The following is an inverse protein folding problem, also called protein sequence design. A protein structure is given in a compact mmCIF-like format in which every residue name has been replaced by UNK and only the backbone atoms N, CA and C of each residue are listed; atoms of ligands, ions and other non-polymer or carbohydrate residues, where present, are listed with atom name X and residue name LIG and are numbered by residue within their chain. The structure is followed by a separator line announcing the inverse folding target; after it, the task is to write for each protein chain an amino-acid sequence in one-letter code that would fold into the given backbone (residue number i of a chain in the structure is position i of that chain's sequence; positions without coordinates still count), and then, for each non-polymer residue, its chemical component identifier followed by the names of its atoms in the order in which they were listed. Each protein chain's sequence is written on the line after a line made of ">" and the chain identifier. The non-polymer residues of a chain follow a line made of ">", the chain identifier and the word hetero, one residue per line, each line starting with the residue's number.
data_IF_660367449701
#
_entry.id   IF_660367449701
#
_cell.length_a   1.000
_cell.length_b   1.000
_cell.length_c   1.000
_cell.angle_alpha   90.00
_cell.angle_beta   90.00
_cell.angle_gamma   90.00
#
_symmetry.space_group_name_H-M   'P 1'
#
loop_
_entity.id
_entity.type
_entity.pdbx_description
1 polymer ?
#
# COMPACT_ATOMS: atom_id res chain seq x y z
N UNK A 1 0.37 -30.45 5.02
CA UNK A 1 -0.39 -29.05 5.30
C UNK A 1 0.71 -28.26 5.29
N UNK A 2 1.00 -27.42 4.20
CA UNK A 2 1.83 -26.12 4.23
C UNK A 2 0.70 -25.31 4.11
N UNK A 3 0.96 -24.52 5.67
CA UNK A 3 -0.05 -23.27 5.89
C UNK A 3 0.99 -21.93 6.10
N UNK A 4 0.82 -22.30 4.45
CA UNK A 4 0.77 -20.18 4.37
C UNK A 4 0.38 -19.76 4.81
N UNK A 5 0.84 -18.38 5.77
CA UNK A 5 0.85 -18.28 7.09
C UNK A 5 -0.35 -17.26 6.62
N UNK A 6 -1.29 -17.15 5.34
CA UNK A 6 -1.96 -16.35 5.36
C UNK A 6 -3.35 -16.38 4.90
N UNK A 7 -3.58 -17.60 4.69
CA UNK A 7 -5.16 -18.36 4.55
C UNK A 7 -5.71 -19.31 5.81
N UNK A 8 -6.88 -18.47 6.23
CA UNK A 8 -7.83 -19.03 6.74
C UNK A 8 -7.88 -20.17 6.80
N UNK A 9 -8.30 -20.87 5.57
CA UNK A 9 -8.54 -22.07 4.83
C UNK A 9 -7.18 -22.70 4.68
N UNK A 10 -7.64 -24.13 3.99
CA UNK A 10 -6.55 -24.64 3.47
C UNK A 10 -6.26 -24.18 2.05
N UNK A 11 -5.04 -24.82 1.24
CA UNK A 11 -5.04 -23.59 -0.17
C UNK A 11 -6.82 -24.50 -0.77
N UNK A 12 -6.95 -25.83 -0.71
CA UNK A 12 -8.31 -26.19 -1.46
C UNK A 12 -9.36 -26.04 -1.04
N UNK A 13 -9.24 -25.38 0.04
CA UNK A 13 -10.83 -24.63 0.81
C UNK A 13 -10.82 -23.28 0.14
N UNK A 14 -9.58 -22.95 0.35
CA UNK A 14 -9.42 -21.13 -0.39
C UNK A 14 -9.96 -21.30 -2.00
N UNK A 15 -9.49 -22.04 -2.99
CA UNK A 15 -9.67 -22.36 -4.24
C UNK A 15 -11.30 -22.19 -4.55
N UNK A 16 -11.51 -22.81 -3.26
CA UNK A 16 -13.36 -23.59 -3.83
C UNK A 16 -13.87 -22.62 -3.17
N UNK A 17 -13.87 -21.62 -2.05
CA UNK A 17 -13.96 -20.02 -1.76
C UNK A 17 -14.12 -19.18 -2.69
N UNK A 18 -12.91 -18.95 -2.97
CA UNK A 18 -12.74 -17.99 -4.55
C UNK A 18 -13.23 -18.34 -5.47
N UNK A 19 -13.96 -19.34 -6.13
CA UNK A 19 -14.52 -19.81 -6.87
C UNK A 19 -16.03 -19.56 -6.44
N UNK A 20 -16.83 -19.65 -5.40
CA UNK A 20 -18.12 -19.48 -4.76
C UNK A 20 -18.32 -17.79 -4.98
N UNK A 21 -16.84 -16.95 -4.54
CA UNK A 21 -16.88 -15.46 -4.59
C UNK A 21 -17.27 -15.14 -5.67
N UNK A 22 -16.95 -15.48 -6.68
CA UNK A 22 -16.94 -15.20 -8.22
C UNK A 22 -18.41 -15.05 -8.65
N UNK A 23 -18.77 -16.44 -8.23
CA UNK A 23 -19.96 -16.77 -8.19
C UNK A 23 -21.32 -16.02 -7.81
N UNK A 24 -21.05 -15.22 -6.51
CA UNK A 24 -21.64 -14.62 -6.07
C UNK A 24 -21.20 -13.21 -6.60
N UNK A 25 -20.53 -12.43 -7.13
CA UNK A 25 -20.27 -11.31 -8.00
C UNK A 25 -21.46 -11.53 -9.03
N UNK A 26 -21.24 -12.61 -10.24
CA UNK A 26 -21.87 -13.08 -11.44
C UNK A 26 -23.58 -12.96 -10.92
N UNK A 27 -23.91 -13.38 -9.90
CA UNK A 27 -25.20 -13.24 -9.31
C UNK A 27 -25.51 -11.89 -8.80
N UNK A 28 -24.64 -11.02 -8.62
CA UNK A 28 -25.13 -9.52 -8.19
C UNK A 28 -25.23 -9.97 -6.59
N UNK A 29 -24.67 -10.56 -6.38
CA UNK A 29 -24.87 -10.63 -4.46
C UNK A 29 -24.52 -9.56 -3.91
N UNK A 30 -23.44 -9.20 -4.46
CA UNK A 30 -22.29 -8.09 -3.46
C UNK A 30 -22.14 -6.95 -3.96
N UNK A 31 -23.48 -6.71 -5.40
CA UNK A 31 -23.68 -5.37 -5.84
C UNK A 31 -23.68 -3.87 -5.07
N UNK A 32 -24.76 -3.78 -3.97
CA UNK A 32 -24.25 -2.47 -2.97
C UNK A 32 -22.85 -1.96 -2.29
N UNK A 33 -21.95 -3.59 -2.23
CA UNK A 33 -20.27 -2.83 -1.81
C UNK A 33 -19.86 -3.00 -2.95
N UNK A 34 -19.91 -3.76 -4.21
CA UNK A 34 -19.22 -3.86 -4.91
C UNK A 34 -19.89 -3.96 -6.42
N UNK A 35 -19.99 -2.63 -6.88
CA UNK A 35 -20.40 -2.25 -7.91
C UNK A 35 -19.89 -2.47 -9.09
N UNK A 36 -18.84 -2.37 -9.53
CA UNK A 36 -18.19 -2.35 -9.95
C UNK A 36 -17.27 -3.75 -10.70
N UNK A 37 -17.32 -5.02 -9.63
CA UNK A 37 -17.09 -6.50 -9.46
C UNK A 37 -18.39 -6.86 -10.24
N UNK A 38 -19.35 -6.94 -9.72
CA UNK A 38 -20.59 -7.16 -10.02
C UNK A 38 -21.01 -7.26 -10.91
N UNK A 39 -20.72 -6.26 -12.14
CA UNK A 39 -21.21 -5.46 -13.46
C UNK A 39 -20.19 -6.18 -14.16
N UNK A 40 -18.99 -6.00 -14.42
CA UNK A 40 -18.15 -6.41 -14.60
C UNK A 40 -18.31 -8.60 -15.08
N UNK A 41 -18.58 -9.15 -13.38
CA UNK A 41 -19.21 -10.75 -13.59
C UNK A 41 -20.07 -11.15 -14.69
N UNK A 42 -21.00 -10.37 -14.13
CA UNK A 42 -22.58 -10.50 -15.25
C UNK A 42 -22.15 -10.20 -16.81
N UNK A 43 -20.88 -9.18 -17.27
CA UNK A 43 -21.00 -9.32 -18.60
C UNK A 43 -19.39 -10.21 -18.91
N UNK A 44 -19.27 -11.23 -18.44
CA UNK A 44 -17.66 -12.02 -18.85
C UNK A 44 -18.55 -12.74 -19.92
N UNK A 45 -17.63 -13.28 -21.04
CA UNK A 45 -17.86 -13.76 -22.23
C UNK A 45 -17.62 -15.10 -22.19
N UNK A 46 -16.46 -15.42 -21.14
CA UNK A 46 -15.66 -16.72 -21.04
C UNK A 46 -16.21 -17.18 -19.52
N UNK A 47 -17.27 -17.20 -18.83
CA UNK A 47 -17.07 -17.92 -17.47
C UNK A 47 -16.04 -18.77 -17.10
N UNK A 48 -16.27 -20.17 -18.06
CA UNK A 48 -15.94 -21.34 -17.95
C UNK A 48 -14.01 -21.33 -18.06
N UNK A 49 -13.65 -20.31 -18.52
CA UNK A 49 -12.32 -20.06 -18.51
C UNK A 49 -12.33 -19.48 -17.38
N UNK A 50 -12.74 -18.48 -16.92
CA UNK A 50 -12.24 -17.88 -15.50
C UNK A 50 -12.54 -18.54 -14.70
N UNK A 51 -14.03 -19.15 -14.49
CA UNK A 51 -13.73 -20.07 -13.08
C UNK A 51 -12.48 -21.31 -13.11
N UNK A 52 -12.53 -22.08 -14.07
CA UNK A 52 -11.00 -22.79 -14.20
C UNK A 52 -9.40 -22.34 -13.22
N UNK A 53 -9.59 -21.15 -14.44
CA UNK A 53 -8.31 -20.28 -13.74
C UNK A 53 -8.21 -19.91 -12.26
N UNK A 54 -9.16 -19.23 -11.75
CA UNK A 54 -9.22 -18.91 -10.52
C UNK A 54 -8.98 -20.09 -9.66
N UNK A 55 -9.93 -21.88 -9.99
CA UNK A 55 -9.49 -22.81 -9.21
C UNK A 55 -8.18 -23.09 -8.96
N UNK A 56 -7.18 -22.97 -10.15
CA UNK A 56 -6.49 -23.21 -10.46
C UNK A 56 -5.20 -22.53 -10.13
N UNK A 57 -5.38 -20.84 -9.65
CA UNK A 57 -4.50 -19.87 -9.57
C UNK A 57 -3.41 -20.40 -8.93
N UNK A 58 -3.63 -20.97 -7.75
CA UNK A 58 -2.46 -21.52 -6.62
C UNK A 58 -2.07 -23.46 -6.33
N UNK A 59 -2.53 -23.59 -7.73
CA UNK A 59 -2.13 -24.99 -7.91
C UNK A 59 -0.92 -25.40 -7.82
N UNK A 60 0.48 -24.23 -7.89
CA UNK A 60 1.69 -24.33 -8.42
C UNK A 60 2.44 -24.63 -6.32
N UNK A 61 1.58 -23.63 -5.44
CA UNK A 61 2.09 -23.90 -4.06
C UNK A 61 2.74 -25.06 -3.34
N UNK A 62 2.51 -26.31 -3.95
CA UNK A 62 2.68 -27.19 -3.27
C UNK A 62 4.51 -27.87 -4.13
N UNK A 63 4.38 -26.68 -4.92
CA UNK A 63 5.75 -27.10 -5.12
C UNK A 63 6.98 -25.85 -5.16
N UNK A 64 6.43 -24.73 -3.92
CA UNK A 64 8.00 -23.88 -3.45
C UNK A 64 7.49 -22.39 -4.47
N UNK A 65 8.26 -21.75 -4.27
CA UNK A 65 8.91 -21.15 -5.07
C UNK A 65 8.19 -20.46 -6.27
N UNK A 66 7.98 -19.70 -7.32
CA UNK A 66 7.21 -19.53 -8.66
C UNK A 66 6.14 -20.28 -9.04
N UNK A 67 5.34 -20.17 -7.77
CA UNK A 67 4.29 -21.41 -7.76
C UNK A 67 3.47 -20.75 -8.83
N UNK A 68 3.46 -19.23 -9.34
CA UNK A 68 2.26 -18.66 -10.23
C UNK A 68 2.69 -19.25 -11.94
N UNK A 69 4.19 -19.37 -11.76
CA UNK A 69 4.75 -20.45 -12.89
C UNK A 69 4.64 -21.27 -13.07
N UNK A 70 4.98 -22.30 -12.41
CA UNK A 70 4.89 -23.64 -12.13
C UNK A 70 3.15 -24.03 -12.09
N UNK A 71 2.39 -23.19 -11.54
CA UNK A 71 0.90 -23.08 -11.77
C UNK A 71 0.80 -23.41 -13.03
N UNK A 72 1.07 -22.42 -14.13
CA UNK A 72 0.49 -22.27 -15.18
C UNK A 72 0.96 -23.17 -16.41
N UNK A 73 2.48 -23.96 -15.95
CA UNK A 73 3.09 -25.09 -16.80
C UNK A 73 1.75 -26.31 -16.39
N UNK A 74 1.10 -26.77 -15.39
CA UNK A 74 -0.12 -27.83 -14.80
C UNK A 74 -1.14 -26.94 -15.35
N UNK A 75 -1.86 -25.95 -15.54
CA UNK A 75 -2.78 -25.63 -16.11
C UNK A 75 -3.39 -25.94 -17.56
N UNK A 76 -2.14 -25.22 -18.88
CA UNK A 76 -2.75 -26.34 -19.72
C UNK A 76 -2.46 -27.27 -20.13
N UNK A 77 -2.00 -28.19 -19.93
CA UNK A 77 -2.77 -29.67 -19.79
C UNK A 77 -3.74 -30.05 -19.03
N UNK A 78 -4.57 -29.65 -18.01
CA UNK A 78 -5.91 -29.66 -16.99
C UNK A 78 -6.60 -29.23 -17.98
N UNK A 79 -6.46 -28.32 -18.73
CA UNK A 79 -7.34 -27.19 -19.48
C UNK A 79 -7.78 -28.26 -20.72
N UNK A 80 -6.49 -28.15 -21.53
CA UNK A 80 -6.68 -29.58 -22.98
C UNK A 80 -7.39 -30.93 -22.38
N UNK A 81 -7.51 -31.54 -21.19
CA UNK A 81 -7.86 -32.46 -20.81
C UNK A 81 -9.21 -32.49 -20.54
N UNK A 82 -9.81 -31.67 -20.05
CA UNK A 82 -11.09 -31.29 -19.70
C UNK A 82 -12.15 -30.38 -21.16
N UNK A 83 -11.31 -30.54 -22.72
CA UNK A 83 -11.57 -29.78 -23.11
C UNK A 83 -11.72 -28.51 -23.93
N UNK A 84 -11.08 -27.87 -23.32
CA UNK A 84 -10.95 -26.12 -23.79
C UNK A 84 -10.45 -25.94 -24.70
N UNK A 85 -10.63 -25.12 -25.44
CA UNK A 85 -10.45 -24.81 -26.83
C UNK A 85 -8.74 -24.37 -26.61
N UNK A 86 -7.92 -24.33 -27.46
CA UNK A 86 -6.62 -23.63 -27.14
C UNK A 86 -6.34 -22.46 -26.96
N UNK A 87 -7.43 -21.50 -27.24
CA UNK A 87 -7.27 -20.23 -27.25
C UNK A 87 -7.70 -19.55 -25.45
N UNK A 88 -8.69 -20.66 -25.11
CA UNK A 88 -8.90 -20.88 -24.30
C UNK A 88 -7.69 -21.12 -22.35
N UNK A 89 -7.08 -22.46 -23.15
CA UNK A 89 -5.90 -22.69 -22.77
C UNK A 89 -5.19 -22.05 -22.47
N UNK A 90 -4.93 -21.41 -23.37
CA UNK A 90 -3.44 -20.15 -23.16
C UNK A 90 -4.05 -18.67 -22.25
N UNK A 91 -5.79 -18.63 -21.98
CA UNK A 91 -5.99 -17.55 -21.36
C UNK A 91 -6.01 -18.28 -19.75
N UNK A 92 -6.48 -19.67 -19.80
CA UNK A 92 -6.09 -19.97 -18.11
C UNK A 92 -4.71 -19.78 -17.90
N UNK A 93 -3.85 -20.07 -19.00
CA UNK A 93 -2.42 -20.36 -18.45
C UNK A 93 -1.68 -18.94 -17.85
N UNK A 94 -2.19 -18.17 -18.54
CA UNK A 94 -1.70 -16.16 -18.66
C UNK A 94 -2.33 -15.98 -17.24
N UNK A 95 -3.77 -16.60 -16.92
CA UNK A 95 -4.63 -15.33 -15.79
C UNK A 95 -3.69 -16.32 -14.53
N UNK A 96 -3.83 -17.89 -14.82
CA UNK A 96 -2.91 -18.48 -13.17
C UNK A 96 -1.16 -18.27 -13.67
N UNK A 97 -0.67 -17.83 -14.20
CA UNK A 97 0.74 -17.36 -14.33
C UNK A 97 0.31 -15.25 -13.46
N UNK A 98 -0.04 -14.64 -14.30
CA UNK A 98 -0.21 -13.57 -13.41
C UNK A 98 -0.74 -13.57 -12.49
N UNK A 99 -1.67 -14.16 -11.53
CA UNK A 99 -2.59 -13.76 -10.82
C UNK A 99 -2.47 -12.98 -9.79
N UNK A 100 -1.29 -12.97 -9.52
CA UNK A 100 -0.69 -11.92 -8.55
C UNK A 100 -0.08 -10.65 -9.02
N UNK A 101 -0.33 -10.54 -9.90
CA UNK A 101 0.28 -9.25 -10.72
C UNK A 101 -0.70 -7.88 -10.32
N UNK A 102 -1.81 -8.06 -10.73
CA UNK A 102 -2.71 -6.73 -10.23
C UNK A 102 -2.59 -6.37 -9.07
N UNK A 103 -2.67 -6.77 -8.06
CA UNK A 103 -2.26 -7.02 -6.97
C UNK A 103 -0.74 -6.24 -6.65
N UNK A 104 -0.11 -6.72 -7.14
CA UNK A 104 1.13 -6.31 -7.24
C UNK A 104 1.68 -4.96 -8.03
N UNK A 105 0.65 -4.70 -8.98
CA UNK A 105 0.96 -3.50 -9.65
C UNK A 105 0.31 -2.25 -8.92
N UNK A 106 -1.15 -2.56 -8.12
CA UNK A 106 -1.93 -1.34 -7.19
C UNK A 106 -0.94 -1.18 -6.48
N UNK A 107 -0.18 -2.41 -5.69
CA UNK A 107 0.23 -1.73 -4.08
C UNK A 107 1.52 -1.67 -3.78
N UNK A 108 2.78 -1.58 -5.61
CA UNK A 108 3.63 -1.95 -5.63
C UNK A 108 4.06 -0.42 -6.70
N UNK A 109 3.43 -0.76 -7.35
CA UNK A 109 3.82 0.73 -8.24
C UNK A 109 2.92 1.66 -7.97
N UNK A 110 3.55 3.15 -9.07
CA UNK A 110 2.79 4.21 -8.87
C UNK A 110 1.78 4.20 -9.86
N UNK A 111 1.08 4.05 -9.85
CA UNK A 111 -0.26 3.85 -10.77
C UNK A 111 -1.14 5.30 -11.35
N UNK A 112 -0.06 6.59 -10.81
CA UNK A 112 -0.87 7.89 -11.36
C UNK A 112 0.78 7.78 -12.33
N UNK A 113 1.58 7.19 -12.82
CA UNK A 113 2.52 7.58 -13.18
C UNK A 113 2.12 6.74 -15.05
N UNK A 114 2.21 7.47 -15.91
CA UNK A 114 1.48 7.05 -17.57
C UNK A 114 2.32 6.18 -17.99
N UNK A 115 3.77 6.33 -17.87
CA UNK A 115 4.79 5.02 -18.52
C UNK A 115 4.03 3.77 -17.93
N UNK A 116 4.35 4.22 -16.49
CA UNK A 116 3.82 2.70 -15.65
C UNK A 116 2.64 1.86 -16.13
N UNK A 117 1.48 3.21 -16.42
CA UNK A 117 0.19 2.80 -16.83
C UNK A 117 0.20 1.71 -18.40
N UNK A 118 1.40 2.68 -19.05
CA UNK A 118 1.27 1.80 -20.65
C UNK A 118 2.11 0.51 -20.30
N UNK A 119 3.08 0.33 -19.45
CA UNK A 119 3.90 -0.71 -19.09
C UNK A 119 2.66 -1.91 -18.65
N UNK A 120 2.12 -2.03 -17.89
CA UNK A 120 1.35 -2.89 -17.43
C UNK A 120 0.44 -3.09 -18.58
N UNK A 121 -0.87 -1.79 -19.05
CA UNK A 121 -1.27 -2.09 -20.19
C UNK A 121 -0.74 -3.00 -21.29
N UNK A 122 0.61 -2.84 -21.84
CA UNK A 122 1.50 -3.85 -22.75
C UNK A 122 1.03 -5.07 -22.06
N UNK A 123 1.18 -4.91 -21.24
CA UNK A 123 1.46 -6.55 -20.58
C UNK A 123 0.17 -7.68 -20.56
N UNK A 124 -0.52 -6.70 -19.70
CA UNK A 124 -2.20 -7.27 -20.01
C UNK A 124 -2.82 -7.89 -21.63
N UNK A 125 -1.94 -6.54 -22.53
CA UNK A 125 -2.66 -7.01 -23.21
C UNK A 125 -4.43 -6.60 -23.68
N UNK A 126 -5.58 -6.78 -23.65
CA UNK A 126 -6.08 -6.67 -23.77
C UNK A 126 -7.16 -6.36 -23.13
N UNK A 127 -8.64 -5.75 -23.33
CA UNK A 127 -9.51 -5.62 -22.19
C UNK A 127 -10.34 -6.94 -21.29
N UNK A 128 -10.36 -8.07 -22.27
CA UNK A 128 -10.70 -9.13 -21.55
C UNK A 128 -9.73 -9.77 -20.47
N UNK A 129 -8.82 -9.56 -20.75
CA UNK A 129 -7.42 -9.88 -19.54
C UNK A 129 -7.29 -9.37 -18.65
N UNK A 130 -7.68 -8.03 -18.45
CA UNK A 130 -7.73 -7.02 -17.47
C UNK A 130 -8.92 -7.24 -16.84
N UNK A 131 -9.96 -7.48 -17.60
CA UNK A 131 -11.02 -8.06 -16.80
C UNK A 131 -10.95 -9.21 -15.83
N UNK A 132 -10.70 -9.78 -16.36
CA UNK A 132 -10.67 -11.40 -16.07
C UNK A 132 -9.64 -11.60 -14.94
N UNK A 133 -8.60 -10.87 -14.87
CA UNK A 133 -7.65 -11.07 -14.09
C UNK A 133 -8.27 -9.83 -12.50
N UNK A 134 -8.70 -8.83 -13.66
CA UNK A 134 -9.11 -8.22 -12.22
C UNK A 134 -10.46 -8.72 -11.07
N UNK A 135 -11.39 -9.64 -11.59
CA UNK A 135 -12.32 -10.35 -11.09
C UNK A 135 -11.56 -11.49 -10.14
N UNK A 136 -10.17 -12.52 -10.71
CA UNK A 136 -9.70 -13.19 -10.29
C UNK A 136 -9.03 -12.91 -9.56
N UNK A 137 -8.11 -11.75 -9.09
CA UNK A 137 -7.59 -10.77 -7.79
C UNK A 137 -8.59 -10.50 -6.98
N UNK A 138 -9.88 -9.71 -7.32
CA UNK A 138 -11.11 -9.52 -6.09
C UNK A 138 -11.28 -10.38 -5.79
N UNK A 139 -11.54 -11.42 -6.26
CA UNK A 139 -12.55 -12.82 -5.81
C UNK A 139 -11.20 -13.74 -4.42
N UNK A 140 -10.11 -13.95 -4.94
CA UNK A 140 -8.66 -14.28 -4.53
C UNK A 140 -8.76 -13.37 -3.02
N UNK A 141 -8.64 -11.96 -3.26
CA UNK A 141 -7.87 -11.69 -2.19
C UNK A 141 -9.10 -11.45 -0.92
N UNK A 142 -10.15 -11.16 -1.77
CA UNK A 142 -11.87 -11.13 -0.65
C UNK A 142 -12.22 -12.70 0.27
N UNK A 143 -11.70 -13.65 0.06
CA UNK A 143 -11.35 -15.34 0.39
C UNK A 143 -10.10 -15.66 1.10
N UNK A 144 -9.81 -14.47 1.09
CA UNK A 144 -8.03 -15.24 2.17
C UNK A 144 -8.40 -15.12 3.80
N UNK A 145 -8.45 -13.73 4.35
CA UNK A 145 -9.04 -13.20 5.05
C UNK A 145 -9.98 -12.18 5.37
N UNK A 146 -10.64 -11.66 6.23
CA UNK A 146 -11.93 -10.64 5.95
C UNK A 146 -11.14 -9.30 6.56
N UNK A 147 -10.28 -9.07 6.76
CA UNK A 147 -9.38 -8.06 6.61
C UNK A 147 -8.14 -7.68 5.40
N UNK A 148 -8.58 -8.86 4.16
CA UNK A 148 -7.63 -8.65 3.49
C UNK A 148 -7.94 -7.51 2.45
N UNK A 149 -9.30 -7.80 2.13
CA UNK A 149 -9.96 -6.43 1.10
C UNK A 149 -10.88 -5.23 2.01
N UNK A 150 -9.85 -4.31 1.77
CA UNK A 150 -10.21 -3.08 2.80
C UNK A 150 -11.43 -2.41 1.83
N UNK A 151 -11.95 -1.50 2.09
CA UNK A 151 -12.58 -0.41 1.03
C UNK A 151 -11.44 0.57 0.31
N UNK A 152 -10.29 1.32 1.03
CA UNK A 152 -9.37 1.30 0.49
C UNK A 152 -8.75 0.84 -0.87
N UNK A 153 -8.65 -0.71 -0.52
CA UNK A 153 -7.91 -1.74 -1.50
C UNK A 153 -9.00 -1.92 -2.87
N UNK A 154 -10.07 -2.21 -2.46
CA UNK A 154 -11.07 -1.75 -3.21
C UNK A 154 -11.08 -0.82 -4.48
N UNK A 155 -11.11 -0.01 -3.79
CA UNK A 155 -10.88 1.78 -4.45
C UNK A 155 -9.63 1.46 -5.38
N UNK A 156 -8.68 1.31 -4.86
CA UNK A 156 -7.34 1.31 -5.34
C UNK A 156 -7.64 0.08 -6.92
N UNK A 157 -7.76 -0.81 -6.67
CA UNK A 157 -7.85 -1.98 -7.99
C UNK A 157 -8.96 -1.04 -8.68
N UNK A 158 -10.32 -0.68 -8.44
CA UNK A 158 -11.07 -0.23 -9.44
C UNK A 158 -10.73 1.06 -10.37
N UNK A 159 -10.07 1.86 -9.27
CA UNK A 159 -8.79 3.00 -9.79
C UNK A 159 -7.77 2.51 -11.13
N UNK A 160 -7.43 1.31 -10.75
CA UNK A 160 -6.24 1.17 -11.48
C UNK A 160 -6.88 0.09 -12.94
N UNK A 161 -8.00 -0.37 -12.73
CA UNK A 161 -8.36 -1.26 -13.63
C UNK A 161 -9.43 -0.13 -14.28
N UNK A 162 -9.83 0.64 -14.45
CA UNK A 162 -10.59 2.13 -14.96
C UNK A 162 -9.40 2.64 -15.68
N UNK A 163 -8.06 3.20 -15.41
CA UNK A 163 -7.06 3.50 -15.87
C UNK A 163 -6.42 3.01 -17.09
N UNK A 164 -6.72 1.68 -16.94
CA UNK A 164 -5.61 0.67 -17.99
C UNK A 164 -6.61 0.23 -18.97
N UNK A 165 -8.20 -0.07 -18.50
CA UNK A 165 -8.88 -0.04 -19.92
C UNK A 165 -8.87 1.17 -20.24
N UNK A 166 -8.86 2.46 -19.91
CA UNK A 166 -8.52 3.77 -20.69
C UNK A 166 -7.82 3.45 -21.95
N UNK A 167 -6.20 3.19 -21.27
CA UNK A 167 -5.10 2.96 -21.62
C UNK A 167 -5.18 1.81 -23.28
N UNK A 168 -5.75 0.68 -23.30
CA UNK A 168 -6.37 -0.45 -23.60
C UNK A 168 -7.17 0.13 -24.57
N UNK A 169 -8.08 1.12 -24.66
CA UNK A 169 -9.06 1.25 -25.74
C UNK A 169 -8.22 2.35 -26.62
N UNK A 170 -6.99 2.70 -26.16
CA UNK A 170 -6.40 4.04 -26.93
C UNK A 170 -7.17 5.53 -26.69
N UNK A 171 -7.94 5.80 -25.40
CA UNK A 171 -8.06 7.09 -24.74
C UNK A 171 -5.96 6.93 -24.17
N UNK A 172 -5.55 8.03 -24.75
CA UNK A 172 -4.69 8.41 -23.73
C UNK A 172 -4.68 8.30 -22.43
N UNK A 173 -4.09 7.34 -21.73
CA UNK A 173 -4.22 7.37 -20.12
C UNK A 173 -4.15 9.03 -19.40
N UNK A 174 -2.74 9.18 -19.66
CA UNK A 174 -2.65 11.04 -19.75
C UNK A 174 -4.13 11.58 -19.48
N UNK A 175 -4.95 12.09 -20.87
CA UNK A 175 -6.43 12.49 -21.08
C UNK A 175 -7.30 11.87 -20.43
N UNK A 176 -7.42 10.82 -20.10
CA UNK A 176 -8.51 9.74 -18.91
C UNK A 176 -7.96 10.22 -17.60
N UNK A 177 -6.58 9.83 -16.91
CA UNK A 177 -6.10 10.63 -15.62
C UNK A 177 -6.59 12.18 -15.58
N UNK A 178 -6.27 12.98 -16.34
CA UNK A 178 -6.15 14.04 -16.42
C UNK A 178 -7.92 14.70 -16.81
N UNK A 179 -8.66 14.24 -17.11
CA UNK A 179 -10.09 14.49 -17.15
C UNK A 179 -10.50 14.12 -15.42
N UNK A 180 -10.56 12.59 -15.33
CA UNK A 180 -10.93 12.33 -13.96
C UNK A 180 -10.27 13.36 -12.67
N UNK A 181 -8.60 13.68 -12.63
CA UNK A 181 -8.65 15.06 -12.06
C UNK A 181 -9.30 15.83 -11.67
N UNK A 182 -9.45 16.18 -13.24
CA UNK A 182 -10.20 17.76 -13.35
C UNK A 182 -11.26 17.41 -13.06
N UNK A 183 -11.76 16.77 -12.95
CA UNK A 183 -13.38 16.71 -12.76
C UNK A 183 -13.86 16.47 -11.45
N UNK A 184 -12.89 15.76 -10.93
CA UNK A 184 -13.03 15.55 -9.21
C UNK A 184 -12.61 16.46 -8.10
N UNK A 185 -11.28 17.39 -9.16
CA UNK A 185 -11.10 19.05 -8.22
C UNK A 185 -12.06 19.86 -8.71
N UNK A 186 -12.84 19.67 -9.56
CA UNK A 186 -13.75 20.64 -9.93
C UNK A 186 -14.93 20.43 -9.06
N UNK A 187 -15.41 19.23 -8.66
CA UNK A 187 -16.48 18.69 -8.16
C UNK A 187 -15.86 19.32 -6.55
N UNK A 188 -15.04 18.69 -5.95
CA UNK A 188 -14.32 19.28 -4.46
C UNK A 188 -14.39 20.34 -4.54
N UNK A 189 -13.53 21.44 -5.48
CA UNK A 189 -14.15 22.79 -5.17
C UNK A 189 -14.89 23.64 -5.59
N UNK A 190 -15.83 23.06 -5.92
CA UNK A 190 -17.33 23.99 -6.21
C UNK A 190 -17.86 23.57 -4.96
N UNK A 191 -17.57 22.18 -4.22
CA UNK A 191 -18.32 22.06 -2.83
C UNK A 191 -17.54 23.22 -1.50
N UNK A 192 -16.29 23.10 -1.63
CA UNK A 192 -15.46 23.82 -0.91
C UNK A 192 -15.69 25.17 -1.03
N UNK A 193 -16.29 25.57 -2.11
CA UNK A 193 -16.32 27.19 -2.49
C UNK A 193 -17.70 27.89 -1.36
N UNK A 194 -18.47 26.59 -1.64
CA UNK A 194 -20.16 26.94 -0.43
C UNK A 194 -19.50 27.21 1.04
N UNK A 195 -18.58 26.71 1.13
CA UNK A 195 -18.29 26.61 3.18
C UNK A 195 -18.10 28.08 3.44
N UNK A 196 -18.04 28.33 4.58
CA UNK A 196 -17.54 29.60 4.93
C UNK A 196 -16.43 30.39 5.02
N UNK A 197 -15.47 29.32 5.27
CA UNK A 197 -13.74 29.38 4.57
C UNK A 197 -13.29 29.39 3.22
N UNK A 198 -14.23 28.86 2.31
CA UNK A 198 -13.91 28.20 1.23
C UNK A 198 -12.88 29.09 0.02
N UNK A 199 -12.62 30.15 0.25
CA UNK A 199 -11.07 30.39 -0.28
C UNK A 199 -10.27 29.32 0.50
N UNK A 200 -9.85 29.47 1.46
CA UNK A 200 -8.47 29.09 1.86
C UNK A 200 -8.71 27.31 1.78
N UNK A 201 -10.10 26.51 1.61
CA UNK A 201 -10.33 25.37 1.34
C UNK A 201 -9.67 25.21 -0.10
N UNK A 202 -10.27 25.57 -0.83
CA UNK A 202 -9.48 26.11 -2.12
C UNK A 202 -8.44 26.00 -2.61
N UNK A 203 -7.66 26.68 -2.23
CA UNK A 203 -6.50 26.86 -1.83
C UNK A 203 -5.52 25.82 -1.22
N UNK A 204 -6.03 25.32 -0.26
CA UNK A 204 -5.25 24.46 0.47
C UNK A 204 -5.87 22.68 -0.89
N UNK A 205 -6.54 22.54 -1.69
CA UNK A 205 -7.30 21.56 -2.60
C UNK A 205 -5.83 22.21 -3.83
N UNK A 206 -5.65 23.32 -3.85
CA UNK A 206 -5.47 23.65 -5.41
C UNK A 206 -3.93 23.35 -5.16
N UNK A 207 -2.99 23.22 -3.96
CA UNK A 207 -1.74 22.93 -3.51
C UNK A 207 -1.36 21.63 -3.16
N UNK A 208 -2.55 20.66 -3.44
CA UNK A 208 -2.22 19.26 -3.15
C UNK A 208 -1.92 18.41 -4.66
N UNK A 209 -1.19 17.42 -4.60
CA UNK A 209 -1.25 16.83 -5.62
C UNK A 209 -2.31 15.78 -6.35
N UNK A 210 -2.40 15.63 -7.43
CA UNK A 210 -3.24 14.97 -7.85
C UNK A 210 -3.95 13.27 -6.96
N UNK A 211 -2.98 12.69 -6.60
CA UNK A 211 -2.84 11.43 -6.21
C UNK A 211 -3.89 11.89 -4.29
N UNK A 212 -4.06 12.96 -4.14
CA UNK A 212 -4.46 13.16 -3.21
C UNK A 212 -6.19 13.55 -3.39
N UNK A 213 -5.92 14.15 -4.32
CA UNK A 213 -7.43 14.22 -4.78
C UNK A 213 -8.23 13.18 -5.29
N UNK A 214 -7.21 11.86 -5.97
CA UNK A 214 -8.14 11.26 -6.35
C UNK A 214 -8.55 10.15 -5.47
N UNK A 215 -7.58 10.31 -4.16
CA UNK A 215 -7.92 9.37 -2.77
C UNK A 215 -9.02 9.80 -1.77
N UNK A 216 -9.23 10.73 -2.08
CA UNK A 216 -9.97 11.52 -1.00
C UNK A 216 -11.44 12.67 -1.45
N UNK A 217 -12.32 11.63 -1.25
CA UNK A 217 -13.61 12.63 -1.79
C UNK A 217 -13.90 14.40 -0.94
N UNK A 218 -14.59 14.84 -1.38
CA UNK A 218 -15.22 16.40 -0.93
C UNK A 218 -15.02 16.28 0.56
N UNK A 219 -16.07 15.63 1.66
CA UNK A 219 -16.23 16.07 2.92
C UNK A 219 -14.72 15.83 3.49
N UNK A 220 -14.16 14.83 2.89
CA UNK A 220 -12.76 14.52 3.73
C UNK A 220 -11.84 15.26 3.35
N UNK A 221 -11.66 15.71 2.38
CA UNK A 221 -10.44 17.17 1.78
C UNK A 221 -10.94 18.24 2.74
N UNK A 222 -12.61 18.83 2.69
CA UNK A 222 -12.70 19.92 3.55
C UNK A 222 -12.18 19.73 5.31
N UNK A 223 -11.97 18.53 5.50
CA UNK A 223 -11.94 18.51 6.83
C UNK A 223 -10.27 18.43 7.09
N UNK A 224 -9.60 17.63 6.17
CA UNK A 224 -8.08 18.01 5.96
C UNK A 224 -7.55 19.15 6.13
N UNK A 225 -8.38 19.67 5.37
CA UNK A 225 -8.05 21.10 5.13
C UNK A 225 -8.12 21.91 5.89
N UNK A 226 -9.40 21.59 6.64
CA UNK A 226 -9.55 23.01 8.22
C UNK A 226 -8.08 22.32 9.16
N UNK A 227 -8.03 20.97 8.90
CA UNK A 227 -6.86 21.01 10.12
C UNK A 227 -5.42 21.50 9.63
N UNK A 228 -5.24 21.35 8.45
CA UNK A 228 -4.04 22.32 7.70
C UNK A 228 -3.78 23.70 7.75
N UNK A 229 -5.35 23.97 8.07
CA UNK A 229 -4.99 26.10 8.18
C UNK A 229 -5.17 26.10 9.75
N UNK A 230 -6.08 24.70 11.05
CA UNK A 230 -5.99 24.97 12.50
C UNK A 230 -4.37 24.94 12.90
N UNK A 231 -3.51 24.50 12.07
CA UNK A 231 -2.34 24.16 12.30
C UNK A 231 -1.50 26.17 12.12
N UNK A 232 -2.27 26.85 12.09
CA UNK A 232 -1.47 28.31 11.45
C UNK A 232 0.00 28.37 11.71
N UNK A 233 0.60 29.47 12.69
CA UNK A 233 2.07 29.59 12.96
C UNK A 233 2.73 28.18 13.93
N UNK A 234 2.02 27.33 14.16
CA UNK A 234 2.33 26.35 15.15
C UNK A 234 3.71 25.40 13.94
N UNK A 235 4.89 24.93 14.98
CA UNK A 235 5.74 24.23 13.67
C UNK A 235 4.83 22.65 13.74
N UNK A 236 4.37 22.34 14.09
CA UNK A 236 3.78 21.09 14.51
C UNK A 236 1.85 21.37 14.67
N UNK A 237 1.41 20.29 13.98
CA UNK A 237 0.13 19.55 14.39
C UNK A 237 -0.36 18.34 14.12
N UNK A 238 -0.23 17.34 14.98
CA UNK A 238 -0.93 16.19 15.16
C UNK A 238 -2.36 15.73 15.33
N UNK A 239 -3.33 15.45 14.37
CA UNK A 239 -4.56 14.54 14.83
C UNK A 239 -4.64 13.24 14.81
N UNK A 240 -5.90 13.01 15.54
CA UNK A 240 -5.97 11.83 15.60
C UNK A 240 -7.42 11.25 15.68
N UNK A 241 -8.18 10.25 14.62
CA UNK A 241 -9.18 10.00 14.49
C UNK A 241 -9.20 8.28 14.63
N UNK A 242 -9.80 7.74 15.10
CA UNK A 242 -10.29 6.54 15.54
C UNK A 242 -11.38 6.11 14.58
N UNK A 243 -10.90 5.13 13.81
CA UNK A 243 -11.92 4.02 12.74
C UNK A 243 -13.35 3.38 13.10
N UNK A 244 -14.15 3.52 12.41
CA UNK A 244 -15.53 2.82 13.57
C UNK A 244 -14.84 1.07 13.52
N UNK A 245 -13.60 0.68 13.16
CA UNK A 245 -13.12 -0.77 13.58
C UNK A 245 -12.76 -0.75 14.95
N UNK A 246 -12.96 0.39 15.74
CA UNK A 246 -12.25 0.83 16.85
C UNK A 246 -11.01 0.70 17.24
N UNK A 247 -10.34 -0.20 16.69
CA UNK A 247 -8.90 -0.87 16.17
C UNK A 247 -7.66 -0.10 15.28
N UNK A 248 -8.09 0.59 15.18
CA UNK A 248 -7.40 1.68 14.13
C UNK A 248 -7.40 3.04 14.48
N UNK A 249 -6.52 4.26 14.34
CA UNK A 249 -6.58 5.41 14.43
C UNK A 249 -5.78 5.95 13.23
N UNK A 250 -6.30 7.07 12.43
CA UNK A 250 -5.43 7.72 11.45
C UNK A 250 -4.97 8.79 12.21
N UNK A 251 -3.40 8.82 12.06
CA UNK A 251 -2.88 10.11 12.79
C UNK A 251 -2.54 11.20 11.39
N UNK A 252 -2.97 12.28 11.45
CA UNK A 252 -2.67 13.86 10.63
C UNK A 252 -1.62 13.77 10.98
N UNK A 253 -0.21 14.29 10.59
CA UNK A 253 0.55 14.83 10.90
C UNK A 253 1.06 16.05 10.01
N UNK A 254 0.65 17.15 10.62
CA UNK A 254 1.34 18.55 9.43
C UNK A 254 1.77 19.00 9.75
N UNK A 255 3.49 19.29 9.68
CA UNK A 255 4.27 20.03 9.67
C UNK A 255 5.36 20.72 8.32
N UNK A 256 6.16 21.57 8.44
CA UNK A 256 7.27 21.67 7.63
C UNK A 256 8.09 20.88 7.32
N UNK A 257 7.96 20.57 5.71
CA UNK A 257 8.71 19.19 5.13
C UNK A 257 10.05 19.49 4.93
N UNK A 258 10.70 18.25 5.56
CA UNK A 258 12.36 18.13 5.58
C UNK A 258 12.85 17.00 5.56
N UNK A 259 13.98 16.65 5.36
CA UNK A 259 14.61 15.85 5.22
C UNK A 259 14.90 14.79 7.07
N UNK A 260 14.49 13.38 6.40
CA UNK A 260 14.71 12.65 7.82
C UNK A 260 13.06 13.03 9.00
N UNK A 261 12.12 13.40 7.88
CA UNK A 261 10.92 13.77 8.40
C UNK A 261 9.89 12.38 9.01
N UNK A 262 10.14 11.26 7.66
CA UNK A 262 9.51 10.18 8.24
C UNK A 262 10.05 9.35 9.03
N UNK A 263 11.27 9.57 9.10
CA UNK A 263 11.93 8.76 10.19
C UNK A 263 11.66 9.30 11.50
N UNK A 264 11.85 10.49 12.03
CA UNK A 264 11.44 10.75 13.26
C UNK A 264 10.03 10.51 13.82
N UNK A 265 8.64 10.67 12.70
CA UNK A 265 7.37 10.27 12.62
C UNK A 265 7.56 8.89 13.51
N UNK A 266 7.95 8.15 12.67
CA UNK A 266 7.94 6.83 12.96
C UNK A 266 8.74 6.29 13.92
N UNK A 267 9.64 6.92 14.44
CA UNK A 267 10.36 6.23 15.70
C UNK A 267 9.61 6.92 16.69
N UNK A 268 9.24 8.22 16.82
CA UNK A 268 8.00 8.24 17.86
C UNK A 268 6.75 7.55 17.79
N UNK A 269 6.52 6.98 16.94
CA UNK A 269 5.23 6.03 16.64
C UNK A 269 5.55 4.61 17.64
N UNK A 270 6.59 4.22 17.26
CA UNK A 270 7.43 3.01 17.49
C UNK A 270 7.09 3.52 19.37
N UNK A 271 8.08 4.50 19.63
CA UNK A 271 8.37 4.72 21.40
C UNK A 271 6.88 4.58 22.03
N UNK A 272 5.88 5.01 21.13
CA UNK A 272 4.54 4.70 21.37
C UNK A 272 3.68 3.93 21.67
N UNK A 273 4.55 2.64 21.07
CA UNK A 273 4.00 1.34 20.54
C UNK A 273 2.93 1.12 19.84
N UNK A 274 3.02 1.83 18.29
CA UNK A 274 2.34 1.94 17.55
C UNK A 274 2.73 1.71 16.14
N UNK A 275 1.97 0.46 15.91
CA UNK A 275 2.71 0.12 14.53
C UNK A 275 1.18 0.81 12.86
N UNK A 276 2.27 0.89 12.26
CA UNK A 276 1.95 1.55 10.83
C UNK A 276 1.21 0.65 10.43
N UNK A 277 0.05 0.54 10.13
CA UNK A 277 -0.73 -0.33 8.98
C UNK A 277 -0.51 -0.08 7.81
N UNK A 278 -0.72 1.31 7.57
CA UNK A 278 -0.49 2.08 6.28
C UNK A 278 -0.03 3.65 6.41
N UNK A 279 0.73 4.35 5.53
CA UNK A 279 0.39 5.91 5.43
C UNK A 279 0.93 6.25 4.36
N UNK A 280 0.15 7.28 4.29
CA UNK A 280 -0.17 8.22 2.58
C UNK A 280 0.76 9.37 2.98
N UNK A 281 2.14 9.90 2.38
CA UNK A 281 2.56 11.15 2.58
C UNK A 281 2.73 11.59 1.78
N UNK A 282 2.51 13.06 1.85
CA UNK A 282 1.84 13.92 0.90
C UNK A 282 2.82 15.65 1.31
N UNK A 283 3.37 15.82 0.42
CA UNK A 283 4.30 16.88 0.59
C UNK A 283 2.96 18.24 -0.70
N UNK A 284 3.23 19.53 -0.11
CA UNK A 284 2.65 20.10 -0.39
C UNK A 284 3.42 21.51 -0.60
N UNK A 285 3.27 22.47 -1.88
CA UNK A 285 3.75 23.78 -1.68
C UNK A 285 3.51 24.66 -1.31
N UNK A 286 3.94 26.17 -0.76
CA UNK A 286 2.76 27.39 0.24
C UNK A 286 3.82 28.22 -0.62
N UNK A 287 3.46 29.12 -0.92
CA UNK A 287 3.58 30.56 -1.04
C UNK A 287 4.20 30.92 -0.27
N UNK A 288 5.67 31.61 -0.76
CA UNK A 288 6.68 32.01 0.22
C UNK A 288 6.70 31.52 1.37
N UNK A 289 6.62 30.14 1.83
CA UNK A 289 6.76 29.39 2.85
C UNK A 289 7.68 28.38 2.64
N UNK A 290 7.69 27.41 3.70
CA UNK A 290 8.15 25.94 3.03
C UNK A 290 7.39 25.04 2.90
N UNK A 291 7.48 23.92 2.11
CA UNK A 291 6.74 23.16 1.60
C UNK A 291 5.87 22.46 3.27
N UNK A 292 4.87 22.15 3.21
CA UNK A 292 3.86 21.43 3.88
C UNK A 292 4.14 20.10 3.96
N UNK A 293 4.92 19.16 4.96
CA UNK A 293 4.15 17.45 4.81
C UNK A 293 2.84 17.44 5.39
N UNK A 294 1.82 16.63 5.02
CA UNK A 294 0.37 16.42 5.48
C UNK A 294 0.40 15.04 5.25
N UNK A 295 0.58 14.40 6.47
CA UNK A 295 0.88 12.82 6.37
C UNK A 295 0.10 11.90 7.06
N UNK A 296 -0.67 11.19 6.44
CA UNK A 296 -1.81 10.35 6.50
C UNK A 296 -1.20 8.80 6.93
N UNK A 297 -1.48 8.78 8.31
CA UNK A 297 -1.03 7.33 8.95
C UNK A 297 -1.43 6.62 9.56
N UNK A 298 -2.35 5.49 9.42
CA UNK A 298 -3.34 4.46 10.33
C UNK A 298 -2.23 3.81 10.92
N UNK A 299 -2.65 3.93 12.03
CA UNK A 299 -1.90 3.14 13.10
C UNK A 299 -2.72 2.64 13.87
N UNK A 300 -2.27 1.25 14.31
CA UNK A 300 -2.92 0.25 15.55
C UNK A 300 -1.45 0.13 16.60
N UNK A 301 -2.39 -0.27 17.83
CA UNK A 301 -2.12 -0.27 19.25
C UNK A 301 -1.92 -1.59 19.50
N UNK A 302 -1.09 -2.51 19.17
CA UNK A 302 -0.78 -4.30 19.42
C UNK A 302 -1.06 -4.62 20.80
N UNK A 303 -2.64 -5.20 20.81
CA UNK A 303 -2.84 -5.79 21.99
C UNK A 303 -4.09 -4.73 23.31
N UNK A 304 -4.33 -3.77 22.55
CA UNK A 304 -4.74 -2.81 22.88
C UNK A 304 -6.15 -2.39 22.62
N UNK A 305 -7.31 -1.69 22.85
CA UNK A 305 -8.34 -1.32 22.08
C UNK A 305 -7.61 0.64 22.24
N UNK A 306 -7.77 1.61 20.67
CA UNK A 306 -6.75 2.57 20.89
C UNK A 306 -7.95 3.34 21.73
N UNK A 307 -9.28 3.26 21.54
CA UNK A 307 -10.41 3.73 22.71
C UNK A 307 -10.47 4.08 23.98
N UNK A 308 -9.91 2.74 24.65
CA UNK A 308 -9.37 3.25 25.73
C UNK A 308 -7.74 3.53 26.73
N UNK A 309 -7.35 4.20 25.22
CA UNK A 309 -5.76 4.28 25.39
C UNK A 309 -5.39 5.80 25.35
N UNK A 310 -6.50 6.74 26.00
CA UNK A 310 -6.86 7.98 25.79
C UNK A 310 -5.82 8.84 24.91
N UNK A 311 -5.43 9.80 25.09
CA UNK A 311 -5.45 10.85 23.72
C UNK A 311 -3.90 10.40 22.75
N UNK A 312 -4.06 9.69 22.58
CA UNK A 312 -2.90 9.38 21.29
C UNK A 312 -2.07 10.01 20.88
N UNK A 313 -2.83 11.22 19.66
CA UNK A 313 -2.63 12.32 19.19
C UNK A 313 -1.41 13.05 19.78
N UNK A 314 -1.64 13.73 21.01
CA UNK A 314 -1.33 14.52 21.89
C UNK A 314 -0.06 14.20 22.50
N UNK A 315 -0.23 13.04 22.27
CA UNK A 315 1.39 12.35 23.12
C UNK A 315 3.04 12.41 21.97
N UNK A 316 1.84 11.69 20.90
CA UNK A 316 2.81 12.00 19.54
C UNK A 316 3.03 13.14 18.96
N UNK A 317 2.18 14.35 19.33
CA UNK A 317 2.72 15.57 18.84
C UNK A 317 3.38 16.34 20.09
N UNK A 318 3.46 15.85 21.43
CA UNK A 318 4.49 16.36 22.27
C UNK A 318 5.74 15.80 22.41
N UNK A 319 6.10 14.37 22.09
CA UNK A 319 7.08 13.69 21.62
C UNK A 319 7.67 14.01 20.31
N UNK A 320 7.38 14.37 19.37
CA UNK A 320 7.55 14.80 18.00
C UNK A 320 8.31 16.06 18.27
N UNK A 321 6.94 17.20 19.19
CA UNK A 321 7.79 18.87 19.51
C UNK A 321 9.46 18.71 20.69
N UNK A 322 9.37 17.64 21.34
CA UNK A 322 10.31 17.54 21.98
C UNK A 322 11.69 16.88 21.59
N UNK A 323 11.16 15.82 20.24
CA UNK A 323 12.70 15.36 19.41
C UNK A 323 13.15 16.90 18.31
N UNK A 324 11.90 17.27 17.94
CA UNK A 324 12.14 18.35 17.03
C UNK A 324 12.56 19.90 17.74
N UNK A 325 12.45 20.26 19.16
CA UNK A 325 13.13 21.30 19.99
C UNK A 325 14.46 20.80 20.59
N UNK A 326 14.90 19.74 20.05
CA UNK A 326 16.23 19.08 21.07
C UNK A 326 16.45 18.48 22.01
N UNK A 327 14.97 18.55 22.76
CA UNK A 327 14.60 18.13 24.41
C UNK A 327 15.22 16.81 24.52
N UNK A 328 14.94 15.87 23.32
CA UNK A 328 14.71 14.29 23.51
C UNK A 328 15.34 13.80 21.81
N UNK A 329 15.97 12.64 22.14
CA UNK A 329 16.22 12.60 20.42
C UNK A 329 15.23 10.94 20.41
N UNK A 330 15.03 10.39 18.99
CA UNK A 330 14.08 9.13 19.03
C UNK A 330 14.97 8.07 19.28
N UNK A 331 16.30 7.99 19.80
CA UNK A 331 16.92 7.04 20.12
C UNK A 331 16.67 6.64 21.56
N UNK A 332 16.53 7.72 22.66
CA UNK A 332 16.19 8.31 23.72
C UNK A 332 14.70 7.34 23.85
N UNK A 333 14.09 7.86 23.18
CA UNK A 333 12.44 7.47 23.36
C UNK A 333 12.36 6.05 23.09
N UNK A 334 12.76 5.20 22.41
CA UNK A 334 13.21 4.06 21.74
C UNK A 334 13.33 3.10 22.88
N UNK A 335 14.72 3.57 23.48
CA UNK A 335 15.82 2.94 25.06
C UNK A 335 14.15 3.01 26.26
N UNK A 336 13.60 3.83 26.08
CA UNK A 336 12.74 3.89 26.95
C UNK A 336 11.53 2.74 26.90
N UNK A 337 11.60 1.88 25.90
CA UNK A 337 10.62 0.66 25.87
C UNK A 337 10.99 -0.16 26.95
N UNK A 338 10.24 -0.39 28.21
CA UNK A 338 10.71 -1.45 28.59
C UNK A 338 10.33 -3.12 27.58
N UNK A 339 11.67 -3.72 27.64
CA UNK A 339 11.99 -4.80 26.54
C UNK A 339 10.80 -5.87 27.12
N UNK A 340 10.32 -6.44 26.46
CA UNK A 340 8.61 -7.17 26.31
C UNK A 340 9.78 -8.44 27.16
N UNK A 341 9.02 -9.07 28.00
CA UNK A 341 10.14 -10.02 27.92
C UNK A 341 9.53 -11.77 27.16
N UNK A 342 10.75 -12.47 27.10
CA UNK A 342 10.80 -13.07 25.72
C UNK A 342 9.87 -13.85 25.88
N UNK A 343 9.48 -14.78 26.90
CA UNK A 343 8.46 -15.78 26.86
C UNK A 343 6.63 -15.34 26.17
N UNK A 344 7.06 -13.74 26.01
CA UNK A 344 5.73 -13.44 25.84
C UNK A 344 5.86 -12.76 24.07
N UNK A 345 6.71 -12.95 23.84
CA UNK A 345 6.82 -12.93 22.30
C UNK A 345 6.00 -14.36 21.47
N UNK A 346 5.02 -14.03 20.50
CA UNK A 346 4.81 -14.83 19.85
C UNK A 346 5.71 -15.70 18.65
N UNK A 347 6.21 -17.00 19.26
CA UNK A 347 7.12 -17.61 17.63
C UNK A 347 6.11 -17.45 16.74
N UNK A 348 6.94 -16.34 15.68
CA UNK A 348 5.98 -16.13 14.14
C UNK A 348 6.76 -17.22 13.30
N UNK A 349 6.28 -17.62 12.09
CA UNK A 349 7.34 -17.70 11.19
C UNK A 349 8.08 -16.49 10.79
N UNK A 350 9.48 -17.68 10.24
CA UNK A 350 10.64 -16.57 9.71
C UNK A 350 10.44 -16.10 8.28
N UNK A 351 10.48 -14.42 7.98
CA UNK A 351 10.14 -14.02 7.30
C UNK A 351 11.56 -13.75 6.26
N UNK A 352 11.78 -14.40 4.84
CA UNK A 352 13.06 -13.60 4.73
C UNK A 352 13.51 -11.96 3.99
N UNK A 353 14.31 -11.73 4.88
CA UNK A 353 14.73 -9.81 4.10
C UNK A 353 14.83 -10.35 2.82
N UNK A 354 14.11 -9.47 2.14
CA UNK A 354 14.44 -8.89 0.74
C UNK A 354 14.57 -7.62 0.35
N UNK A 355 15.27 -6.80 -0.59
CA UNK A 355 15.40 -5.69 -0.50
C UNK A 355 15.87 -5.69 -2.11
N UNK A 356 14.36 -5.22 -2.79
CA UNK A 356 15.16 -4.92 -4.22
C UNK A 356 14.73 -3.56 -4.89
N UNK A 357 15.90 -2.97 -5.84
CA UNK A 357 16.12 -1.48 -5.70
C UNK A 357 15.68 -1.46 -7.37
N UNK A 358 14.48 -0.75 -8.10
CA UNK A 358 14.34 -0.81 -8.79
C UNK A 358 14.23 0.38 -9.50
N UNK A 359 15.19 0.76 -10.35
CA UNK A 359 15.12 2.44 -11.84
C UNK A 359 14.40 2.65 -12.86
N UNK A 360 14.06 1.24 -13.27
CA UNK A 360 13.17 1.33 -14.40
C UNK A 360 11.25 1.28 -14.43
N UNK A 361 10.79 1.18 -13.28
CA UNK A 361 9.72 1.45 -13.07
C UNK A 361 9.61 2.75 -12.60
N UNK A 362 10.07 3.55 -12.61
CA UNK A 362 9.80 5.32 -12.42
C UNK A 362 10.82 6.11 -13.12
N UNK A 363 10.85 7.12 -14.04
CA UNK A 363 11.95 7.92 -15.05
C UNK A 363 11.88 9.12 -14.02
N UNK A 364 11.69 9.40 -12.71
CA UNK A 364 11.64 10.33 -11.97
C UNK A 364 12.15 10.08 -10.56
N UNK A 365 11.82 8.39 -10.30
CA UNK A 365 12.07 7.86 -8.54
C UNK A 365 13.10 6.46 -9.06
N UNK A 366 14.04 6.24 -7.80
CA UNK A 366 14.49 5.29 -7.39
C UNK A 366 13.12 4.55 -6.98
N UNK A 367 13.17 3.36 -7.07
CA UNK A 367 12.10 2.49 -6.22
C UNK A 367 12.69 1.74 -5.40
N UNK A 368 12.44 1.81 -4.13
CA UNK A 368 12.79 0.32 -3.07
C UNK A 368 11.57 0.00 -2.59
N UNK A 369 11.51 -1.56 -3.09
CA UNK A 369 10.75 -1.96 -1.98
C UNK A 369 11.44 -2.89 -0.68
N UNK A 370 10.72 -3.28 -0.36
CA UNK A 370 11.48 -3.95 1.21
C UNK A 370 10.48 -4.97 1.50
N UNK A 371 10.42 -6.47 1.61
CA UNK A 371 10.01 -7.14 2.28
C UNK A 371 10.88 -7.64 3.29
N UNK A 372 9.58 -7.63 4.76
CA UNK A 372 10.70 -8.72 5.40
C UNK A 372 9.63 -8.85 6.57
N UNK A 373 10.15 -9.32 7.92
CA UNK A 373 9.25 -9.34 8.86
C UNK A 373 8.56 -8.21 9.67
N UNK A 374 7.72 -7.93 10.08
CA UNK A 374 7.10 -7.27 10.42
C UNK A 374 6.92 -6.65 11.91
N UNK A 375 7.57 -6.12 12.46
CA UNK A 375 7.40 -5.35 13.98
C UNK A 375 7.62 -4.36 14.24
N UNK A 376 7.67 -3.83 15.50
CA UNK A 376 7.15 -2.48 16.08
C UNK A 376 8.82 -1.62 15.53
N UNK A 377 8.82 -0.44 14.72
CA UNK A 377 9.49 0.24 14.51
C UNK A 377 10.38 0.05 12.63
N UNK A 378 9.80 -1.40 12.70
CA UNK A 378 10.18 -1.22 11.22
C UNK A 378 10.71 0.16 10.18
N UNK A 379 9.44 0.44 10.13
CA UNK A 379 9.46 1.87 9.24
C UNK A 379 9.77 2.87 9.62
N UNK A 380 10.71 2.93 10.36
CA UNK A 380 11.41 4.22 11.57
C UNK A 380 12.75 3.81 10.79
N UNK A 381 12.93 2.08 11.09
CA UNK A 381 14.85 1.89 10.59
C UNK A 381 14.76 1.54 9.34
N UNK A 382 14.04 1.66 8.19
CA UNK A 382 13.87 1.73 6.88
C UNK A 382 14.29 3.02 6.51
N UNK A 383 13.23 4.33 7.28
CA UNK A 383 13.22 5.32 6.71
C UNK A 383 14.72 6.34 7.45
N UNK A 384 15.25 5.74 8.55
CA UNK A 384 16.51 6.42 8.74
C UNK A 384 17.65 5.50 7.84
N UNK A 385 17.35 4.37 7.57
CA UNK A 385 18.72 3.87 6.30
C UNK A 385 18.81 4.95 5.14
N UNK A 386 17.26 4.46 4.81
CA UNK A 386 17.33 5.48 3.23
C UNK A 386 17.60 7.03 3.68
N UNK A 387 17.54 7.77 4.66
CA UNK A 387 18.03 8.75 4.98
C UNK A 387 19.32 8.84 5.24
N UNK A 388 19.94 8.33 6.14
CA UNK A 388 21.11 8.14 5.84
C UNK A 388 22.35 7.73 4.93
N UNK A 389 21.68 6.87 3.51
CA UNK A 389 22.03 7.12 2.49
C UNK A 389 21.60 8.28 1.12
N UNK A 390 21.66 9.44 1.92
CA UNK A 390 21.22 10.98 1.81
C UNK A 390 20.10 10.95 0.54
N UNK A 391 19.16 10.01 0.92
CA UNK A 391 17.83 9.51 0.47
C UNK A 391 16.44 10.07 0.75
N UNK A 392 16.04 10.59 0.05
CA UNK A 392 14.53 11.38 0.35
C UNK A 392 13.65 10.87 -0.10
N UNK A 393 12.31 10.33 0.88
CA UNK A 393 11.01 10.11 0.20
C UNK A 393 9.85 10.54 -0.07
N UNK A 394 10.02 10.51 -0.98
CA UNK A 394 8.54 11.30 -2.15
C UNK A 394 7.46 10.46 -2.15
N UNK A 395 7.40 9.48 -2.49
CA UNK A 395 6.17 8.55 -1.85
C UNK A 395 6.52 7.75 -1.19
N UNK A 396 5.53 6.73 -0.63
CA UNK A 396 5.60 5.61 0.13
C UNK A 396 4.05 4.76 0.04
N UNK A 397 4.16 3.51 0.24
CA UNK A 397 3.43 2.69 -0.13
C UNK A 397 3.66 1.43 1.13
N UNK A 398 3.01 1.44 2.64
CA UNK A 398 3.27 1.11 3.78
C UNK A 398 2.17 -0.22 3.83
N UNK A 399 2.75 -1.68 3.83
CA UNK A 399 1.67 -2.67 3.83
C UNK A 399 2.12 -3.79 3.94
N UNK A 400 1.46 -3.92 5.66
CA UNK A 400 1.57 -5.05 6.21
C UNK A 400 0.78 -5.91 6.08
N UNK A 401 1.28 -7.59 5.68
CA UNK A 401 0.33 -8.39 5.74
C UNK A 401 0.77 -9.56 6.25
N UNK A 402 0.09 -9.62 7.88
CA UNK A 402 -0.05 -10.46 8.98
C UNK A 402 1.12 -10.34 9.47
N UNK A 403 2.54 -11.02 9.17
CA UNK A 403 3.65 -10.82 10.07
C UNK A 403 4.66 -10.62 8.89
N UNK A 404 4.34 -10.24 7.54
CA UNK A 404 5.26 -9.51 6.23
C UNK A 404 4.50 -8.05 5.79
N UNK A 405 5.71 -7.21 6.20
CA UNK A 405 5.98 -6.24 5.50
C UNK A 405 6.42 -6.04 4.39
N UNK A 406 5.64 -5.47 3.48
CA UNK A 406 5.67 -4.71 2.15
C UNK A 406 5.73 -3.51 1.88
N UNK A 407 6.79 -2.71 2.08
CA UNK A 407 6.52 -1.48 2.03
C UNK A 407 7.80 -1.05 0.50
N UNK A 408 6.85 -0.08 0.12
CA UNK A 408 7.36 0.95 -1.30
C UNK A 408 7.93 1.86 -0.92
N UNK A 409 9.24 2.22 -1.36
CA UNK A 409 9.36 3.89 -1.52
C UNK A 409 9.73 4.57 -2.58
N UNK A 410 9.41 5.40 -2.89
CA UNK A 410 9.82 6.37 -4.31
C UNK A 410 10.78 7.62 -4.00
N UNK A 411 12.66 7.04 -3.69
CA UNK A 411 13.24 7.92 -3.37
C UNK A 411 13.79 8.59 -4.69
N UNK A 412 14.61 9.74 -3.63
CA UNK A 412 15.24 11.08 -4.58
C UNK A 412 16.64 11.28 -3.84
N UNK A 413 18.08 11.61 -4.43
CA UNK A 413 19.09 11.74 -3.55
C UNK A 413 18.72 13.24 -3.15
N UNK A 414 20.16 13.94 -2.59
CA UNK A 414 19.76 15.16 -2.26
C UNK A 414 19.68 16.39 -3.37
N UNK A 415 19.88 15.41 -4.44
CA UNK A 415 19.67 16.63 -5.93
C UNK A 415 18.43 16.89 -6.12
N UNK A 416 17.33 16.11 -5.68
CA UNK A 416 16.26 15.51 -5.86
C UNK A 416 16.24 14.56 -7.63
N UNK A 417 17.00 14.13 -7.69
CA UNK A 417 17.24 13.18 -8.98
C UNK A 417 17.38 11.68 -8.46
N UNK A 418 16.62 10.97 -9.47
CA UNK A 418 16.99 9.15 -9.40
C UNK A 418 18.52 9.10 -9.33
N UNK A 419 18.36 7.65 -8.60
CA UNK A 419 19.74 7.27 -8.77
C UNK A 419 19.78 6.62 -9.96
N UNK A 420 21.10 7.05 -10.85
CA UNK A 420 21.31 6.72 -11.90
C UNK A 420 22.67 5.23 -11.76
N UNK A 421 23.39 5.55 -10.95
CA UNK A 421 24.80 4.83 -10.85
C UNK A 421 24.68 3.54 -10.70
N UNK A 422 24.59 2.25 -11.25
CA UNK A 422 24.59 1.28 -10.54
C UNK A 422 25.18 0.53 -9.39
N UNK A 423 26.38 0.91 -9.55
CA UNK A 423 27.14 0.45 -8.32
C UNK A 423 26.59 1.33 -6.76
N UNK A 424 25.98 2.48 -6.77
CA UNK A 424 25.31 2.94 -5.98
C UNK A 424 24.07 2.36 -5.17
N UNK A 425 23.10 2.18 -6.53
CA UNK A 425 22.02 1.08 -6.25
C UNK A 425 22.25 -0.24 -6.09
N UNK A 426 22.95 -0.90 -6.36
CA UNK A 426 23.34 -1.99 -5.69
C UNK A 426 23.84 -2.46 -4.41
N UNK A 427 24.65 -0.84 -3.97
CA UNK A 427 25.65 -0.96 -2.62
C UNK A 427 23.86 -0.20 -1.65
N UNK A 428 23.29 0.18 -1.96
CA UNK A 428 22.17 0.84 -1.49
C UNK A 428 21.48 -0.44 -0.90
N UNK A 429 20.90 -1.48 -1.96
CA UNK A 429 20.14 -2.72 -1.63
C UNK A 429 20.79 -3.60 -0.53
N UNK A 430 22.20 -3.90 -0.59
CA UNK A 430 22.89 -4.55 0.29
C UNK A 430 23.09 -3.99 1.55
N UNK A 431 23.16 -2.65 1.73
CA UNK A 431 23.25 -2.17 2.66
C UNK A 431 22.08 -1.92 3.66
N UNK A 432 21.33 -1.63 2.97
CA UNK A 432 19.33 -1.77 3.46
C UNK A 432 19.07 -3.29 4.23
N UNK A 433 19.26 -4.62 3.43
CA UNK A 433 19.50 -5.59 3.51
C UNK A 433 19.96 -5.60 4.89
N UNK A 434 21.47 -5.77 4.63
CA UNK A 434 22.03 -6.03 5.66
C UNK A 434 21.34 -5.18 7.38
N UNK A 435 21.68 -4.32 7.42
CA UNK A 435 20.61 -3.28 8.56
C UNK A 435 19.09 -4.38 9.19
N UNK A 436 18.38 -4.54 8.15
CA UNK A 436 17.15 -4.98 8.57
C UNK A 436 17.47 -5.99 9.74
N UNK A 437 18.58 -7.22 8.67
CA UNK A 437 18.66 -8.93 9.41
C UNK A 437 19.39 -8.15 10.59
N UNK A 438 20.52 -7.25 10.73
CA UNK A 438 20.80 -7.41 12.14
C UNK A 438 20.06 -6.57 12.97
N UNK A 439 18.89 -5.44 12.71
CA UNK A 439 18.00 -5.03 13.42
C UNK A 439 17.28 -6.37 14.07
N UNK A 440 17.24 -7.35 13.21
CA UNK A 440 16.11 -8.55 13.61
C UNK A 440 17.03 -9.81 14.03
N UNK A 441 18.52 -9.52 14.15
CA UNK A 441 19.02 -10.45 14.75
C UNK A 441 19.19 -9.88 16.53
N UNK A 442 19.52 -8.21 16.73
CA UNK A 442 19.54 -7.93 17.81
C UNK A 442 18.58 -8.20 18.85
N UNK A 443 17.16 -8.02 18.01
CA UNK A 443 15.85 -8.21 19.00
C UNK A 443 15.76 -9.59 19.52
N UNK A 444 16.17 -10.84 18.58
CA UNK A 444 16.81 -12.18 18.59
C UNK A 444 17.77 -12.22 19.94
N UNK A 445 18.98 -11.88 19.65
CA UNK A 445 19.76 -11.85 21.22
C UNK A 445 20.16 -11.60 22.37
N UNK A 446 18.69 -10.05 22.34
CA UNK A 446 18.29 -9.40 23.79
C UNK A 446 17.21 -10.38 24.16
N UNK A 447 16.68 -11.43 23.58
CA UNK A 447 15.59 -12.51 23.90
C UNK A 447 16.70 -13.76 24.04
N UNK A 448 17.71 -13.82 23.89
CA UNK A 448 18.08 -15.23 24.13
C UNK A 448 19.01 -15.51 25.20
N UNK A 449 19.50 -14.97 26.48
CA UNK A 449 19.99 -14.59 27.49
C UNK A 449 19.68 -14.27 28.63
N UNK A 450 18.59 -15.38 29.09
CA UNK A 450 18.25 -15.44 30.63
C UNK A 450 17.75 -17.05 30.49
#
# INVERSE_FOLDING_TARGET
>A
VQHDVYHVYTVDVHSVAAVDRLHELARGDLKSDHPLPCRLAAEMPRPKTLFLALLLHDIGKAFGRDHSVKGAEMAGPIAARLGFSEADQRHVVWLVEEHLSLYHWATRRDTSDTDTLAEIASRVGTAERLRDLYLLTFADLSTTNPGAMTAWKARMFEDLYHRLVAVLEGKRAVDAHEDRVATLRSQARDALELEPDGAALVNFLASMPDRYVLAHPPEVIRAHARLALGRAEAPLLVDGAIQSDGETLVLTVVTNDRPGLLADVAGVLAAERLTVVSADIYSRARDGLPDEAFDLLVVRKPGSNLAEGGDVAGRVQKNLAAVWGGKSTVAELLGRLRKTPTWAMRKTPDVRTEVVVDNAVSRHFTVVDVFTKDRLGLLYDIARALHAEGLSIALSKISTEGHRAADVFYVRDERGAKIEDGERLASLSERLRAMLVTAEQSEKQTGGGA
#
